data_IF_501081328706
#
_entry.id   IF_501081328706
#
_cell.length_a   1.000
_cell.length_b   1.000
_cell.length_c   1.000
_cell.angle_alpha   90.00
_cell.angle_beta   90.00
_cell.angle_gamma   90.00
#
_symmetry.space_group_name_H-M   'P 1'
#
loop_
_entity.id
_entity.type
_entity.pdbx_description
1 polymer ?
#
# COMPACT_ATOMS: atom_id res chain seq x y z
N UNK A 1 -12.10 -4.41 41.01
CA UNK A 1 -11.38 -5.66 40.15
C UNK A 1 -12.17 -6.62 38.61
N UNK A 2 -12.86 -6.71 38.84
CA UNK A 2 -13.91 -7.67 37.69
C UNK A 2 -14.55 -6.97 36.69
N UNK A 3 -14.55 -5.59 36.94
CA UNK A 3 -15.31 -4.75 35.81
C UNK A 3 -14.30 -4.11 35.13
N UNK A 4 -12.85 -3.92 36.32
CA UNK A 4 -12.17 -3.26 35.42
C UNK A 4 -11.22 -4.52 34.26
N UNK A 5 -10.54 -5.46 35.01
CA UNK A 5 -10.40 -6.36 34.13
C UNK A 5 -11.32 -6.92 33.23
N UNK A 6 -13.28 -6.40 32.93
CA UNK A 6 -13.78 -6.79 32.28
C UNK A 6 -13.33 -6.01 30.70
N UNK A 7 -13.82 -4.47 31.48
CA UNK A 7 -12.80 -3.36 30.10
C UNK A 7 -11.43 -3.56 29.63
N UNK A 8 -10.75 -3.80 30.35
CA UNK A 8 -9.23 -4.32 29.52
C UNK A 8 -9.56 -5.40 28.78
N UNK A 9 -9.97 -6.60 29.07
CA UNK A 9 -10.39 -7.46 27.79
C UNK A 9 -11.14 -6.83 26.69
N UNK A 10 -12.26 -6.17 26.98
CA UNK A 10 -13.31 -5.68 25.59
C UNK A 10 -11.98 -4.72 24.89
N UNK A 11 -11.07 -3.69 25.67
CA UNK A 11 -10.44 -3.11 25.04
C UNK A 11 -9.89 -3.68 24.11
N UNK A 12 -8.68 -5.03 24.60
CA UNK A 12 -7.70 -5.59 23.98
C UNK A 12 -8.48 -6.42 23.37
N UNK A 13 -9.32 -6.68 23.04
CA UNK A 13 -10.34 -7.30 21.97
C UNK A 13 -10.75 -6.72 20.45
N UNK A 14 -10.86 -5.22 20.84
CA UNK A 14 -10.83 -4.51 20.18
C UNK A 14 -9.77 -3.92 19.28
N UNK A 15 -8.53 -4.21 20.02
CA UNK A 15 -7.14 -3.69 19.25
C UNK A 15 -6.84 -4.97 18.64
N UNK A 16 -6.75 -6.14 19.14
CA UNK A 16 -6.67 -7.16 18.06
C UNK A 16 -7.17 -7.25 17.09
N UNK A 17 -8.85 -6.94 17.14
CA UNK A 17 -9.40 -7.28 16.11
C UNK A 17 -9.28 -5.99 15.11
N UNK A 18 -8.58 -4.80 15.65
CA UNK A 18 -8.41 -4.00 14.80
C UNK A 18 -7.15 -3.96 13.79
N UNK A 19 -6.16 -4.60 14.16
CA UNK A 19 -4.57 -5.04 14.07
C UNK A 19 -4.48 -6.22 13.12
N UNK A 20 -5.69 -7.31 13.91
CA UNK A 20 -6.18 -8.49 12.62
C UNK A 20 -6.67 -7.82 11.35
N UNK A 21 -7.53 -6.68 11.45
CA UNK A 21 -8.34 -6.12 10.06
C UNK A 21 -7.25 -5.74 9.06
N UNK A 22 -6.20 -4.51 9.78
CA UNK A 22 -4.99 -3.96 9.38
C UNK A 22 -4.21 -4.56 8.16
N UNK A 23 -3.75 -6.13 8.75
CA UNK A 23 -2.58 -7.26 8.06
C UNK A 23 -3.84 -7.58 7.05
N UNK A 24 -5.12 -7.86 7.19
CA UNK A 24 -5.76 -8.18 6.14
C UNK A 24 -6.41 -7.59 4.82
N UNK A 25 -6.24 -6.37 5.42
CA UNK A 25 -6.98 -4.80 4.36
C UNK A 25 -6.22 -5.41 3.18
N UNK A 26 -4.96 -5.17 2.47
CA UNK A 26 -4.36 -5.74 1.34
C UNK A 26 -4.49 -6.72 0.87
N UNK A 27 -4.63 -7.98 1.49
CA UNK A 27 -4.56 -9.13 0.96
C UNK A 27 -6.56 -8.75 -0.11
N UNK A 28 -7.46 -8.13 0.74
CA UNK A 28 -8.66 -8.44 0.08
C UNK A 28 -9.02 -6.68 -0.76
N UNK A 29 -7.45 -6.17 -1.49
CA UNK A 29 -7.68 -5.21 -2.05
C UNK A 29 -8.47 -3.64 -1.62
N UNK A 30 -8.60 -3.98 -0.24
CA UNK A 30 -8.78 -2.76 0.33
C UNK A 30 -7.51 -1.81 0.38
N UNK A 31 -6.60 -1.81 0.28
CA UNK A 31 -5.18 -1.35 0.51
C UNK A 31 -4.34 -1.73 -1.05
N UNK A 32 -4.37 -0.64 -1.73
CA UNK A 32 -3.80 -0.96 -3.38
C UNK A 32 -1.90 -0.95 -2.42
N UNK A 33 -1.29 -1.94 -2.81
CA UNK A 33 0.18 -2.50 -2.55
C UNK A 33 0.47 -0.90 -3.35
N UNK A 34 1.36 -0.19 -3.00
CA UNK A 34 2.24 0.73 -3.67
C UNK A 34 3.53 -0.31 -4.00
N UNK A 35 4.46 -0.17 -5.24
CA UNK A 35 5.53 -0.58 -5.42
C UNK A 35 7.06 0.34 -5.64
N UNK A 36 7.94 0.68 -4.65
CA UNK A 36 9.37 1.61 -4.87
C UNK A 36 9.62 1.03 -5.69
N UNK A 37 10.35 1.75 -6.85
CA UNK A 37 11.24 1.55 -8.08
C UNK A 37 12.70 2.50 -8.03
N UNK A 38 13.69 1.82 -8.08
CA UNK A 38 14.71 2.63 -8.85
C UNK A 38 14.75 3.13 -10.82
N UNK A 39 14.70 4.31 -11.40
CA UNK A 39 14.94 4.30 -12.80
C UNK A 39 16.17 4.41 -12.96
N UNK A 40 16.69 3.12 -13.96
CA UNK A 40 17.72 2.78 -14.43
C UNK A 40 18.32 3.08 -15.82
N UNK A 41 17.34 3.43 -15.89
CA UNK A 41 17.21 4.02 -17.59
C UNK A 41 16.99 5.26 -17.99
N UNK A 42 17.56 6.27 -18.75
CA UNK A 42 16.77 7.41 -19.59
C UNK A 42 15.72 7.33 -20.96
N UNK A 43 14.88 6.27 -20.81
CA UNK A 43 14.30 7.02 -22.14
C UNK A 43 13.23 7.55 -21.89
N UNK A 44 12.56 8.05 -20.72
CA UNK A 44 11.88 8.54 -20.24
C UNK A 44 12.31 9.88 -19.65
N UNK A 45 13.78 10.59 -20.13
CA UNK A 45 14.48 11.82 -20.46
C UNK A 45 13.77 12.60 -20.93
N UNK A 46 13.62 13.99 -20.90
CA UNK A 46 13.79 14.68 -19.36
C UNK A 46 12.49 14.72 -18.23
N UNK A 47 11.51 13.97 -18.47
CA UNK A 47 10.36 13.93 -17.51
C UNK A 47 10.49 13.47 -16.40
N UNK A 48 11.54 11.91 -16.78
CA UNK A 48 12.03 10.93 -15.24
C UNK A 48 13.71 10.70 -15.69
N UNK A 49 14.25 11.13 -14.86
CA UNK A 49 15.84 11.17 -14.71
C UNK A 49 15.78 10.00 -14.32
N UNK A 50 17.30 8.98 -14.56
CA UNK A 50 17.66 8.21 -13.82
C UNK A 50 18.25 8.36 -12.75
N UNK A 51 18.02 7.39 -11.82
CA UNK A 51 18.53 7.34 -10.31
C UNK A 51 16.91 7.97 -9.75
N UNK A 52 15.78 8.54 -10.23
CA UNK A 52 15.06 8.85 -9.57
C UNK A 52 14.01 7.70 -8.89
N UNK A 53 13.39 7.90 -8.10
CA UNK A 53 12.63 7.07 -6.98
C UNK A 53 11.22 7.43 -7.20
N UNK A 54 10.07 6.02 -7.99
CA UNK A 54 9.15 6.42 -7.80
C UNK A 54 8.02 5.73 -7.39
N UNK A 55 6.95 6.02 -7.29
CA UNK A 55 5.89 4.71 -6.24
C UNK A 55 4.79 4.82 -7.43
N UNK A 56 4.96 3.34 -7.48
CA UNK A 56 3.80 2.69 -8.45
C UNK A 56 2.50 1.76 -7.72
N UNK A 57 1.19 2.72 -8.38
CA UNK A 57 0.16 2.07 -7.81
C UNK A 57 -0.52 1.40 -8.98
N UNK A 58 -0.83 0.22 -8.62
CA UNK A 58 -1.73 -0.58 -9.66
C UNK A 58 -3.32 -0.29 -9.74
N UNK A 59 -3.45 0.34 -11.02
CA UNK A 59 -4.84 0.57 -11.49
C UNK A 59 -5.34 -0.20 -12.47
N UNK A 60 -6.92 0.05 -12.31
CA UNK A 60 -7.43 -1.29 -13.19
C UNK A 60 -7.61 -0.61 -14.72
N UNK A 61 -7.26 0.71 -14.99
CA UNK A 61 -7.46 1.52 -16.01
C UNK A 61 -6.65 2.09 -16.46
N UNK A 62 -6.11 2.74 -17.93
CA UNK A 62 -5.53 3.66 -18.05
C UNK A 62 -5.85 4.78 -19.11
N UNK A 63 -5.08 5.63 -19.01
CA UNK A 63 -5.30 6.71 -20.19
C UNK A 63 -4.10 7.27 -21.16
N UNK A 64 -4.51 8.05 -21.90
CA UNK A 64 -3.68 8.26 -22.67
C UNK A 64 -2.71 9.69 -22.04
N UNK A 65 -1.27 9.29 -21.73
CA UNK A 65 -0.39 10.53 -21.00
C UNK A 65 -0.21 9.67 -19.58
N UNK A 66 -0.38 8.47 -19.85
CA UNK A 66 -0.34 7.96 -18.03
C UNK A 66 0.89 7.14 -18.29
N UNK A 67 1.75 7.32 -17.38
CA UNK A 67 3.05 6.61 -17.73
C UNK A 67 3.11 5.21 -16.56
N UNK A 68 3.07 4.27 -17.22
CA UNK A 68 3.32 2.47 -17.17
C UNK A 68 4.50 2.18 -16.68
N UNK A 69 3.99 1.02 -15.57
CA UNK A 69 5.12 -0.02 -15.67
C UNK A 69 4.79 -1.72 -15.91
N UNK A 70 4.92 -2.26 -16.84
CA UNK A 70 4.77 -3.51 -17.61
C UNK A 70 5.66 -4.31 -17.61
N UNK A 71 5.36 -5.47 -17.33
CA UNK A 71 6.54 -6.66 -17.63
C UNK A 71 5.97 -7.83 -16.43
N UNK A 72 6.58 -9.05 -16.93
CA UNK A 72 6.51 -10.54 -16.28
C UNK A 72 6.50 -10.10 -14.77
#
# INVERSE_FOLDING_TARGET
>A
MKAINFVLNILLALVVLCAGAFVLAPRFGLVSPFEIKIVRSGSMAPAIPTGSVVFIQPASSYSVGDVITFGP
#
